data_IF_141921187853
#
_entry.id   IF_141921187853
#
_cell.length_a   1.000
_cell.length_b   1.000
_cell.length_c   1.000
_cell.angle_alpha   90.00
_cell.angle_beta   90.00
_cell.angle_gamma   90.00
#
_symmetry.space_group_name_H-M   'P 1'
#
loop_
_entity.id
_entity.type
_entity.pdbx_description
1 polymer ?
#
# COMPACT_ATOMS: atom_id res chain seq x y z
N UNK A 1 -8.58 36.07 46.55
CA UNK A 1 -8.03 35.41 45.75
C UNK A 1 -8.42 35.26 44.12
N UNK A 2 -7.34 35.92 43.55
CA UNK A 2 -7.29 36.46 41.58
C UNK A 2 -7.29 35.23 41.19
N UNK A 3 -8.61 35.31 40.55
CA UNK A 3 -7.96 33.78 39.75
C UNK A 3 -7.35 34.34 38.22
N UNK A 4 -6.48 33.36 38.16
CA UNK A 4 -5.75 33.99 36.59
C UNK A 4 -6.28 33.11 35.38
N UNK A 5 -7.07 33.82 35.34
CA UNK A 5 -7.67 33.56 33.55
C UNK A 5 -6.74 33.36 32.45
N UNK A 6 -6.30 31.85 32.76
CA UNK A 6 -4.99 31.71 31.07
C UNK A 6 -5.76 31.74 29.70
N UNK A 7 -5.54 33.03 29.23
CA UNK A 7 -6.12 33.61 27.93
C UNK A 7 -5.33 32.90 27.10
N UNK A 8 -4.90 32.26 26.15
CA UNK A 8 -3.93 31.37 25.40
C UNK A 8 -3.51 32.34 23.83
N UNK A 9 -1.91 33.13 24.07
CA UNK A 9 -1.34 33.80 23.07
C UNK A 9 -1.74 33.48 21.66
N UNK A 10 -2.36 34.55 20.59
CA UNK A 10 -2.37 34.69 19.12
C UNK A 10 -1.79 33.75 18.35
N UNK A 11 -0.36 33.53 18.82
CA UNK A 11 0.62 33.62 18.13
C UNK A 11 1.19 31.64 18.75
N UNK A 12 0.19 30.96 19.46
CA UNK A 12 0.05 29.98 20.22
C UNK A 12 -0.69 29.16 19.49
N UNK A 13 -1.91 29.69 19.19
CA UNK A 13 -2.72 29.12 18.42
C UNK A 13 -2.29 29.10 17.21
N UNK A 14 -1.56 29.88 16.12
CA UNK A 14 -1.69 30.46 14.89
C UNK A 14 -0.44 28.63 14.56
N UNK A 15 0.99 28.70 15.43
CA UNK A 15 2.07 27.84 15.50
C UNK A 15 1.24 26.44 16.01
N UNK A 16 -0.10 26.15 16.99
CA UNK A 16 -0.58 25.30 16.88
C UNK A 16 -1.44 24.73 15.71
N UNK A 17 -1.97 25.83 15.16
CA UNK A 17 -2.61 25.09 13.81
C UNK A 17 -1.87 24.78 12.80
N UNK A 18 -0.75 25.58 12.10
CA UNK A 18 -0.02 25.07 11.32
C UNK A 18 0.57 23.09 11.77
N UNK A 19 1.30 23.25 12.76
CA UNK A 19 1.57 22.10 13.28
C UNK A 19 0.86 20.95 13.22
N UNK A 20 -0.73 21.03 13.20
CA UNK A 20 -2.07 20.21 13.10
C UNK A 20 -2.02 20.44 12.05
N UNK A 21 -2.12 21.16 10.42
CA UNK A 21 -2.15 20.94 9.76
C UNK A 21 -0.84 20.10 8.88
N UNK A 22 0.60 19.96 8.95
CA UNK A 22 1.53 19.70 8.70
C UNK A 22 1.46 17.66 8.85
N UNK A 23 0.90 17.22 10.07
CA UNK A 23 0.93 16.29 10.83
C UNK A 23 -0.84 15.69 9.82
N UNK A 24 -1.48 16.27 8.91
CA UNK A 24 -2.42 15.25 8.00
C UNK A 24 -1.39 14.75 7.02
N UNK A 25 -0.37 15.78 6.36
CA UNK A 25 0.23 15.40 5.18
C UNK A 25 1.18 13.82 5.39
N UNK A 26 2.00 13.79 6.71
CA UNK A 26 2.32 12.52 6.81
C UNK A 26 1.55 11.38 6.97
N UNK A 27 0.38 11.21 6.70
CA UNK A 27 -0.63 9.88 7.22
C UNK A 27 -1.01 9.35 5.59
N UNK A 28 0.00 9.35 4.51
CA UNK A 28 -1.01 9.39 2.92
C UNK A 28 -0.02 8.51 2.30
N UNK A 29 0.49 6.85 3.57
CA UNK A 29 0.79 5.75 2.33
C UNK A 29 -0.28 4.58 2.91
N UNK A 30 -1.20 4.64 1.74
CA UNK A 30 -2.43 3.63 1.95
C UNK A 30 -1.46 2.46 1.47
N UNK A 31 -1.11 1.46 2.25
CA UNK A 31 -0.63 0.10 1.99
C UNK A 31 -1.33 -0.61 0.95
N UNK A 32 -0.68 -0.74 0.25
CA UNK A 32 -1.30 -1.32 -1.08
C UNK A 32 -1.81 -3.20 -0.70
N UNK A 33 -2.53 -3.46 -0.26
CA UNK A 33 -3.06 -4.90 0.03
C UNK A 33 -3.29 -5.77 -1.38
N UNK A 34 -2.43 -6.57 -1.20
CA UNK A 34 -1.81 -7.81 -2.53
C UNK A 34 -3.13 -8.65 -2.43
N UNK A 35 -3.18 -9.09 -1.12
CA UNK A 35 -4.50 -10.02 -0.68
C UNK A 35 -5.81 -9.82 -1.03
N UNK A 36 -5.66 -8.61 -0.41
CA UNK A 36 -7.41 -7.92 -0.94
C UNK A 36 -7.66 -7.97 -2.81
N UNK A 37 -6.67 -7.52 -3.32
CA UNK A 37 -7.09 -7.29 -4.58
C UNK A 37 -6.69 -8.42 -5.59
N UNK A 38 -6.11 -9.34 -5.12
CA UNK A 38 -5.04 -10.70 -6.48
C UNK A 38 -5.71 -11.86 -5.99
N UNK A 39 -6.21 -13.09 -6.32
CA UNK A 39 -5.81 -14.23 -6.47
C UNK A 39 -4.55 -14.95 -6.60
N UNK A 40 -4.06 -15.46 -5.51
CA UNK A 40 -2.86 -16.21 -5.66
C UNK A 40 -3.03 -17.91 -6.41
N UNK A 41 -2.43 -18.22 -7.51
CA UNK A 41 -2.09 -19.55 -7.82
C UNK A 41 -0.77 -19.98 -7.92
N UNK A 42 -0.87 -21.30 -7.98
CA UNK A 42 0.62 -21.69 -7.96
C UNK A 42 0.96 -23.12 -8.93
N UNK A 43 1.36 -22.91 -10.20
CA UNK A 43 1.61 -24.24 -10.55
C UNK A 43 2.92 -24.66 -10.99
N UNK A 44 3.09 -25.94 -12.04
CA UNK A 44 4.17 -26.56 -11.83
C UNK A 44 3.93 -26.73 -13.58
N UNK A 45 4.80 -25.90 -14.49
CA UNK A 45 4.81 -25.73 -15.54
C UNK A 45 6.03 -26.41 -16.05
N UNK A 46 5.74 -28.05 -17.03
CA UNK A 46 6.41 -28.42 -17.69
C UNK A 46 7.13 -27.97 -19.19
N UNK A 47 8.37 -28.03 -19.30
CA UNK A 47 8.88 -28.13 -20.50
C UNK A 47 9.48 -28.68 -21.35
N UNK A 48 9.97 -28.06 -22.67
CA UNK A 48 10.56 -29.14 -23.40
C UNK A 48 10.95 -29.80 -23.45
N UNK A 49 12.07 -30.07 -22.78
CA UNK A 49 13.21 -30.99 -21.86
C UNK A 49 12.69 -32.23 -20.90
N UNK A 50 11.42 -31.68 -20.38
CA UNK A 50 10.62 -32.22 -19.23
C UNK A 50 11.04 -31.99 -18.14
N UNK A 51 12.00 -30.49 -17.84
CA UNK A 51 11.82 -30.45 -16.77
C UNK A 51 10.41 -29.45 -16.25
N UNK A 52 10.27 -29.36 -15.04
CA UNK A 52 9.28 -28.67 -14.47
C UNK A 52 9.72 -27.23 -13.42
N UNK A 53 9.19 -25.86 -14.34
CA UNK A 53 9.26 -24.95 -13.31
C UNK A 53 8.45 -24.43 -12.34
N UNK A 54 8.32 -24.19 -11.44
CA UNK A 54 7.49 -23.24 -10.47
C UNK A 54 7.62 -21.90 -10.95
N UNK A 55 5.96 -21.68 -11.11
CA UNK A 55 5.19 -20.53 -11.20
C UNK A 55 4.28 -19.99 -10.35
N UNK A 56 4.23 -18.55 -9.36
CA UNK A 56 3.16 -18.04 -8.75
C UNK A 56 2.78 -17.51 -9.94
N UNK A 57 1.08 -17.65 -10.46
CA UNK A 57 0.39 -16.30 -11.05
C UNK A 57 -0.51 -15.62 -9.70
N UNK A 58 -0.58 -13.88 -10.36
CA UNK A 58 -1.06 -13.46 -9.51
C UNK A 58 -2.41 -12.74 -10.49
N UNK A 59 -3.85 -12.99 -10.46
CA UNK A 59 -4.87 -12.84 -11.18
C UNK A 59 -5.52 -11.60 -10.40
N UNK A 60 -6.13 -10.42 -11.17
CA UNK A 60 -6.93 -9.59 -9.88
C UNK A 60 -8.37 -10.12 -10.03
N UNK A 61 -8.53 -9.74 -9.01
CA UNK A 61 -10.18 -10.15 -8.74
C UNK A 61 -11.01 -9.70 -9.44
N UNK A 62 -11.10 -8.21 -9.84
CA UNK A 62 -11.37 -7.55 -10.70
C UNK A 62 -11.43 -8.45 -11.95
N UNK A 63 -12.52 -8.28 -12.59
CA UNK A 63 -13.05 -9.20 -14.21
C UNK A 63 -13.87 -8.26 -15.18
N UNK A 64 -14.29 -6.62 -14.44
CA UNK A 64 -13.98 -6.07 -15.19
C UNK A 64 -13.77 -5.58 -16.64
N UNK A 65 -12.84 -5.97 -17.00
CA UNK A 65 -11.93 -6.20 -18.53
C UNK A 65 -11.00 -7.23 -18.36
N UNK A 66 -9.87 -7.55 -19.79
CA UNK A 66 -9.50 -8.35 -19.95
C UNK A 66 -8.33 -7.65 -19.81
N UNK A 67 -7.24 -8.25 -19.27
CA UNK A 67 -5.73 -7.45 -18.43
C UNK A 67 -4.92 -8.38 -19.20
N UNK A 68 -3.79 -8.11 -19.60
CA UNK A 68 -2.42 -8.15 -20.51
C UNK A 68 -1.80 -9.25 -19.18
N UNK A 69 -0.88 -10.04 -19.80
CA UNK A 69 -0.21 -10.85 -18.85
C UNK A 69 0.94 -9.98 -18.79
N UNK A 70 1.83 -10.03 -17.27
CA UNK A 70 3.01 -9.39 -17.33
C UNK A 70 3.93 -10.66 -16.50
N UNK A 71 4.74 -11.19 -17.11
CA UNK A 71 6.07 -12.26 -17.02
C UNK A 71 7.20 -11.68 -16.34
N UNK A 72 7.96 -12.25 -15.00
CA UNK A 72 8.44 -11.99 -14.76
C UNK A 72 9.93 -13.74 -14.30
N UNK A 73 10.95 -13.99 -15.04
CA UNK A 73 11.43 -14.89 -14.24
C UNK A 73 12.90 -14.58 -13.48
N UNK A 74 12.90 -15.31 -12.15
CA UNK A 74 14.29 -14.91 -11.74
C UNK A 74 14.96 -16.09 -10.99
N UNK A 75 15.75 -15.94 -10.76
CA UNK A 75 16.52 -17.91 -10.13
C UNK A 75 16.82 -17.22 -8.43
N UNK A 76 15.77 -16.32 -8.13
CA UNK A 76 15.63 -16.10 -6.84
C UNK A 76 14.64 -16.37 -6.37
N UNK A 77 13.83 -16.94 -4.48
CA UNK A 77 12.62 -16.83 -4.00
C UNK A 77 12.01 -16.28 -3.48
#
# INVERSE_FOLDING_TARGET
>A
MKTQKNRPSRYMILIATTVLLAASVLSVQEKFDIKANYDKAEYIIPMRDGVKLYTQVYTPKDKSQKYPILLFRTPYS
#
